data_IF_953405598948
#
_entry.id   IF_953405598948
#
_cell.length_a   1.000
_cell.length_b   1.000
_cell.length_c   1.000
_cell.angle_alpha   90.00
_cell.angle_beta   90.00
_cell.angle_gamma   90.00
#
_symmetry.space_group_name_H-M   'P 1'
#
loop_
_entity.id
_entity.type
_entity.pdbx_description
1 polymer ?
#
# COMPACT_ATOMS: atom_id res chain seq x y z
N UNK A 1 10.83 1.59 5.54
CA UNK A 1 9.36 2.36 5.27
C UNK A 1 8.64 1.46 5.64
N UNK A 2 7.12 2.00 6.29
CA UNK A 2 6.80 1.20 6.84
C UNK A 2 5.66 0.33 6.03
N UNK A 3 5.37 0.61 4.84
CA UNK A 3 4.74 0.27 3.76
C UNK A 3 5.76 -1.13 3.54
N UNK A 4 6.92 -1.69 3.52
CA UNK A 4 7.66 -2.39 2.57
C UNK A 4 7.64 -3.34 4.13
N UNK A 5 7.85 -2.98 5.53
CA UNK A 5 7.40 -3.87 6.73
C UNK A 5 6.23 -4.51 6.42
N UNK A 6 4.71 -3.76 6.12
CA UNK A 6 3.73 -4.78 6.00
C UNK A 6 3.59 -5.18 5.01
N UNK A 7 4.13 -5.16 3.86
CA UNK A 7 4.42 -5.73 2.46
C UNK A 7 5.19 -7.31 2.93
N UNK A 8 6.36 -6.87 3.25
CA UNK A 8 7.49 -8.22 4.09
C UNK A 8 6.63 -9.17 4.98
N UNK A 9 5.60 -8.67 5.94
CA UNK A 9 4.59 -9.48 6.85
C UNK A 9 4.03 -10.23 6.32
N UNK A 10 2.97 -10.23 5.43
CA UNK A 10 1.92 -10.36 4.93
C UNK A 10 2.87 -11.69 3.88
N UNK A 11 3.61 -11.33 3.24
CA UNK A 11 4.16 -12.04 2.53
C UNK A 11 4.52 -13.45 3.56
N UNK A 12 4.91 -12.95 4.48
CA UNK A 12 5.90 -14.16 5.74
C UNK A 12 4.71 -14.96 6.29
N UNK A 13 3.27 -14.30 6.05
CA UNK A 13 2.13 -15.30 6.63
C UNK A 13 2.16 -16.58 5.37
N UNK A 14 2.76 -16.38 4.55
CA UNK A 14 2.46 -17.85 3.53
C UNK A 14 1.11 -18.12 3.32
N UNK A 15 0.02 -17.17 3.17
CA UNK A 15 -1.38 -17.32 3.12
C UNK A 15 -1.44 -18.21 1.73
N UNK A 16 -2.25 -19.02 1.61
CA UNK A 16 -2.19 -19.73 0.25
C UNK A 16 -3.48 -18.71 -0.84
N UNK A 17 -2.77 -19.05 -1.73
CA UNK A 17 -3.72 -17.73 -2.65
C UNK A 17 -3.40 -18.95 -4.16
N UNK A 18 -4.34 -20.10 -4.24
CA UNK A 18 -3.84 -21.05 -5.84
C UNK A 18 -4.08 -20.16 -6.75
N UNK A 19 -4.90 -18.89 -7.20
CA UNK A 19 -4.99 -18.23 -8.17
C UNK A 19 -4.02 -16.62 -8.10
N UNK A 20 -3.22 -16.86 -7.28
CA UNK A 20 -1.60 -16.07 -7.63
C UNK A 20 -0.54 -16.89 -7.94
N UNK A 21 0.35 -15.86 -9.21
CA UNK A 21 1.25 -16.34 -9.79
C UNK A 21 2.47 -16.43 -8.25
N UNK A 22 2.26 -16.44 -7.13
CA UNK A 22 3.01 -16.85 -6.00
C UNK A 22 2.64 -17.54 -5.58
N UNK A 23 1.62 -18.23 -5.48
CA UNK A 23 1.12 -19.27 -4.63
C UNK A 23 0.88 -18.69 -3.24
N UNK A 24 1.01 -17.72 -2.90
CA UNK A 24 0.65 -17.27 -1.57
C UNK A 24 -0.30 -15.32 -1.64
N UNK A 25 -0.91 -15.00 -0.95
CA UNK A 25 -1.07 -13.70 -0.85
C UNK A 25 -0.48 -12.43 -0.36
N UNK A 26 -0.48 -11.68 -1.76
CA UNK A 26 0.48 -10.72 -1.96
C UNK A 26 -0.25 -9.59 -1.82
N UNK A 27 0.39 -8.09 -1.12
CA UNK A 27 -0.30 -7.21 -1.20
C UNK A 27 0.74 -5.86 -1.48
N UNK A 28 -0.52 -4.71 -2.57
CA UNK A 28 0.79 -3.73 -3.13
C UNK A 28 0.49 -2.40 -1.99
N UNK A 29 1.19 -1.79 -2.09
CA UNK A 29 0.73 -0.16 -1.33
C UNK A 29 1.47 0.42 -2.06
N UNK A 30 0.31 2.08 -2.14
CA UNK A 30 0.50 3.17 -2.54
C UNK A 30 1.05 3.92 -1.31
N UNK A 31 1.71 5.47 -1.56
CA UNK A 31 2.27 5.83 -0.32
C UNK A 31 2.73 7.39 -0.85
N UNK A 32 2.01 7.88 0.17
CA UNK A 32 2.16 9.69 -0.55
C UNK A 32 3.07 10.36 0.90
N UNK A 33 3.56 11.38 0.87
CA UNK A 33 3.98 12.01 2.16
C UNK A 33 4.26 13.13 1.36
N UNK A 34 3.13 14.19 2.11
CA UNK A 34 2.89 16.06 2.06
C UNK A 34 3.10 16.69 3.36
N UNK A 35 3.81 17.77 3.27
CA UNK A 35 3.40 18.70 4.51
C UNK A 35 2.10 19.36 4.10
N UNK A 36 1.21 18.94 5.02
CA UNK A 36 -0.62 20.19 5.40
C UNK A 36 -0.04 21.36 5.02
N UNK A 37 -0.99 21.94 4.45
CA UNK A 37 -1.38 23.69 3.96
C UNK A 37 -2.36 23.77 4.19
N UNK A 38 -2.51 24.97 4.69
CA UNK A 38 -3.85 25.50 5.20
C UNK A 38 -4.95 25.75 3.90
N UNK A 39 -6.24 25.31 4.15
CA UNK A 39 -7.01 25.06 2.98
C UNK A 39 -6.65 23.52 1.58
N UNK A 40 -5.85 22.58 2.52
CA UNK A 40 -5.74 21.79 1.45
C UNK A 40 -6.76 20.50 1.99
N UNK A 41 -7.59 20.15 0.58
CA UNK A 41 -8.29 18.69 0.62
C UNK A 41 -7.67 17.76 0.79
N UNK A 42 -8.16 17.16 1.83
CA UNK A 42 -7.55 15.56 2.22
C UNK A 42 -7.92 14.67 1.03
N UNK A 43 -8.63 14.96 0.08
CA UNK A 43 -9.00 14.05 -1.10
C UNK A 43 -8.09 14.26 -2.14
N UNK A 44 -7.36 14.81 -1.87
CA UNK A 44 -5.90 14.99 -3.02
C UNK A 44 -5.29 13.92 -2.40
N UNK A 45 -5.18 14.48 -1.46
CA UNK A 45 -3.86 13.49 -0.43
C UNK A 45 -3.83 11.79 -0.90
N UNK A 46 -5.29 12.02 -0.95
CA UNK A 46 -6.53 10.29 -0.86
C UNK A 46 -5.97 9.51 -2.40
N UNK A 47 -6.51 10.51 -2.94
CA UNK A 47 -6.41 10.69 -4.51
C UNK A 47 -4.87 10.15 -4.97
N UNK A 48 -4.02 11.05 -4.90
CA UNK A 48 -2.62 10.68 -4.64
C UNK A 48 -1.64 9.30 -4.46
N UNK A 49 -2.22 8.70 -3.26
CA UNK A 49 -2.27 7.73 -2.45
C UNK A 49 -2.46 6.70 -3.45
N UNK A 50 -3.85 6.64 -3.68
CA UNK A 50 -4.47 5.71 -4.69
C UNK A 50 -3.65 5.30 -5.94
N UNK A 51 -3.22 6.62 -6.50
CA UNK A 51 -2.12 6.66 -7.90
C UNK A 51 -0.84 6.24 -7.84
N UNK A 52 -0.46 5.88 -6.50
CA UNK A 52 0.82 5.44 -6.60
C UNK A 52 0.74 3.76 -6.42
N UNK A 53 -0.08 3.11 -5.78
CA UNK A 53 -0.89 1.60 -6.06
C UNK A 53 -0.46 0.96 -7.04
#
# INVERSE_FOLDING_TARGET
MIAEKIRAAISACQIEHPGSEYGCVTASFGAVSREPKVGDDLTTVIKAADEAL
#
